data_IF_432547921105
#
_entry.id   IF_432547921105
#
_cell.length_a   1.000
_cell.length_b   1.000
_cell.length_c   1.000
_cell.angle_alpha   90.00
_cell.angle_beta   90.00
_cell.angle_gamma   90.00
#
_symmetry.space_group_name_H-M   'P 1'
#
loop_
_entity.id
_entity.type
_entity.pdbx_description
1 polymer ?
#
# COMPACT_ATOMS: atom_id res chain seq x y z
N UNK A 1 5.05 6.69 16.97
CA UNK A 1 3.90 7.81 17.27
C UNK A 1 4.24 8.47 16.51
N UNK A 2 5.50 8.90 15.43
CA UNK A 2 5.74 9.78 14.25
C UNK A 2 5.03 9.62 12.78
N UNK A 3 4.82 8.20 12.61
CA UNK A 3 3.69 7.82 11.62
C UNK A 3 2.43 8.81 12.19
N UNK A 4 1.32 9.11 12.97
CA UNK A 4 0.23 9.29 13.38
C UNK A 4 0.41 10.98 13.21
N UNK A 5 1.51 11.81 13.38
CA UNK A 5 1.78 12.72 12.91
C UNK A 5 1.79 13.24 11.64
N UNK A 6 2.36 12.64 10.86
CA UNK A 6 2.69 12.57 9.30
C UNK A 6 1.11 12.66 8.32
N UNK A 7 0.34 12.12 9.37
CA UNK A 7 -1.03 11.92 8.58
C UNK A 7 -1.94 13.32 8.90
N UNK A 8 -1.22 14.16 10.38
CA UNK A 8 -1.77 15.30 10.28
C UNK A 8 -1.40 16.32 9.70
N UNK A 9 0.09 16.59 9.50
CA UNK A 9 0.55 17.76 8.70
C UNK A 9 0.30 17.58 7.02
N UNK A 10 -0.32 17.21 6.35
CA UNK A 10 -0.86 17.03 4.92
C UNK A 10 0.54 17.05 4.11
N UNK A 11 1.76 17.18 5.08
CA UNK A 11 3.15 16.64 4.25
C UNK A 11 3.09 15.18 3.73
N UNK A 12 2.42 14.57 2.38
CA UNK A 12 2.25 13.16 1.32
C UNK A 12 4.03 12.74 1.55
N UNK A 13 4.44 11.90 2.44
CA UNK A 13 5.82 11.71 2.33
C UNK A 13 6.37 11.46 0.61
N UNK A 14 5.08 11.31 -0.17
CA UNK A 14 5.45 11.23 -1.78
C UNK A 14 5.65 11.97 -2.18
N UNK A 15 6.12 12.77 -1.53
CA UNK A 15 6.90 14.19 -2.49
C UNK A 15 8.58 14.02 -2.24
N UNK A 16 8.58 13.57 -1.44
CA UNK A 16 10.25 13.27 -0.97
C UNK A 16 10.66 11.70 -2.03
N UNK A 17 10.03 11.37 -2.06
CA UNK A 17 10.06 9.62 -3.09
C UNK A 17 10.42 10.14 -4.39
N UNK A 18 11.47 9.64 -4.98
CA UNK A 18 11.78 9.78 -6.23
C UNK A 18 10.76 9.18 -7.08
N UNK A 19 10.62 9.42 -8.60
CA UNK A 19 9.28 8.91 -9.01
C UNK A 19 9.57 7.56 -9.24
N UNK A 20 10.90 7.11 -9.54
CA UNK A 20 10.78 5.14 -9.34
C UNK A 20 10.34 4.53 -7.93
N UNK A 21 10.98 5.25 -6.87
CA UNK A 21 10.07 4.79 -5.65
C UNK A 21 8.46 4.65 -5.70
N UNK A 22 8.07 5.86 -6.17
CA UNK A 22 6.79 5.67 -6.17
C UNK A 22 5.89 5.04 -7.17
N UNK A 23 6.86 4.38 -8.35
CA UNK A 23 6.16 3.51 -9.13
C UNK A 23 6.52 1.88 -8.58
N UNK A 24 7.39 1.77 -8.11
CA UNK A 24 7.58 0.44 -6.94
C UNK A 24 6.61 0.07 -5.98
N UNK A 25 6.55 1.54 -5.45
CA UNK A 25 5.47 1.43 -4.12
C UNK A 25 3.58 1.02 -5.05
N UNK A 26 3.70 1.58 -5.92
CA UNK A 26 2.23 1.35 -6.73
C UNK A 26 2.12 -0.37 -7.22
N UNK A 27 3.18 -0.78 -7.74
CA UNK A 27 3.18 -1.85 -8.19
C UNK A 27 2.76 -3.06 -7.10
N UNK A 28 3.59 -2.75 -5.91
CA UNK A 28 3.69 -3.53 -4.60
C UNK A 28 1.99 -3.54 -3.86
N UNK A 29 1.49 -2.41 -4.17
CA UNK A 29 0.21 -1.91 -3.59
C UNK A 29 -0.75 -2.93 -4.11
N UNK A 30 -0.62 -2.43 -5.76
CA UNK A 30 -1.69 -3.12 -6.38
C UNK A 30 -1.47 -4.87 -6.55
N UNK A 31 -0.23 -5.55 -5.88
CA UNK A 31 -0.26 -7.25 -5.75
C UNK A 31 -0.71 -7.14 -4.45
N UNK A 32 -0.48 -6.53 -3.44
CA UNK A 32 -0.91 -6.55 -2.47
C UNK A 32 -2.55 -6.90 -2.42
N UNK A 33 -3.51 -5.52 -3.28
CA UNK A 33 -4.80 -5.43 -3.09
C UNK A 33 -5.43 -6.56 -3.77
N UNK A 34 -5.20 -7.05 -4.77
CA UNK A 34 -5.45 -8.28 -5.38
C UNK A 34 -5.47 -9.62 -5.20
N UNK A 35 -4.36 -9.68 -3.67
CA UNK A 35 -3.88 -10.95 -2.71
C UNK A 35 -3.00 -11.54 -3.67
N UNK A 36 -2.32 -11.40 -4.21
CA UNK A 36 -1.14 -11.83 -4.76
C UNK A 36 0.27 -12.09 -4.03
N UNK A 37 0.14 -12.37 -2.98
CA UNK A 37 1.01 -12.57 -1.52
C UNK A 37 0.82 -13.11 -0.96
N UNK A 38 1.75 -13.76 -0.83
CA UNK A 38 2.36 -15.31 0.55
C UNK A 38 1.88 -14.38 2.02
N UNK A 39 0.85 -14.27 2.93
CA UNK A 39 1.34 -13.81 4.54
C UNK A 39 0.54 -15.06 5.12
N UNK A 40 1.67 -14.96 6.46
CA UNK A 40 0.89 -15.96 6.89
C UNK A 40 -0.08 -15.68 7.82
N UNK A 41 -1.12 -14.51 7.89
CA UNK A 41 -1.80 -14.06 8.72
C UNK A 41 -3.47 -13.61 7.55
N UNK A 42 -4.39 -14.13 7.84
CA UNK A 42 -5.39 -13.49 7.27
C UNK A 42 -5.55 -12.07 7.06
N UNK A 43 -5.58 -11.61 5.56
CA UNK A 43 -5.67 -10.66 5.14
C UNK A 43 -7.29 -10.50 4.26
N UNK A 44 -7.65 -9.10 4.65
CA UNK A 44 -8.64 -8.82 3.72
C UNK A 44 -8.14 -8.08 2.37
N UNK A 45 -8.41 -8.70 1.05
CA UNK A 45 -8.11 -8.51 0.16
C UNK A 45 -9.56 -7.44 -0.90
N UNK A 46 -9.28 -6.12 -1.06
CA UNK A 46 -10.48 -5.60 -1.60
C UNK A 46 -10.86 -5.78 -2.86
N UNK A 47 -9.69 -6.11 -3.71
CA UNK A 47 -9.21 -6.57 -5.18
C UNK A 47 -9.55 -7.79 -5.50
N UNK A 48 -9.66 -8.46 -4.70
CA UNK A 48 -10.10 -10.31 -4.58
C UNK A 48 -11.05 -10.63 -5.30
N UNK A 49 -11.23 -11.01 -6.45
CA UNK A 49 -12.49 -11.16 -6.87
C UNK A 49 -12.95 -12.47 -6.09
N UNK A 50 -14.24 -12.21 -5.37
CA UNK A 50 -15.12 -13.17 -4.74
C UNK A 50 -15.65 -14.23 -5.68
N UNK A 51 -15.09 -15.43 -6.14
CA UNK A 51 -15.97 -16.38 -6.59
C UNK A 51 -17.13 -16.84 -6.09
N UNK A 52 -18.04 -16.00 -6.55
CA UNK A 52 -19.66 -16.69 -5.87
C UNK A 52 -19.72 -17.93 -6.48
#
# INVERSE_FOLDING_TARGET
VQHEYDHIEGKLFTDKLSALKKTMLKGRLDAIAKGNIRVGYKMKFPQQKKKR
#
